data_IF_834355455611
#
_entry.id   IF_834355455611
#
_cell.length_a   1.000
_cell.length_b   1.000
_cell.length_c   1.000
_cell.angle_alpha   90.00
_cell.angle_beta   90.00
_cell.angle_gamma   90.00
#
_symmetry.space_group_name_H-M   'P 1'
#
loop_
_entity.id
_entity.type
_entity.pdbx_description
1 polymer ?
#
# COMPACT_ATOMS: atom_id res chain seq x y z
N UNK A 1 41.62 -10.41 -51.66
CA UNK A 1 40.80 -11.26 -50.85
C UNK A 1 40.46 -10.54 -49.87
N UNK A 2 38.60 -10.93 -49.81
CA UNK A 2 38.31 -10.10 -48.97
C UNK A 2 37.76 -10.27 -47.85
N UNK A 3 37.21 -9.34 -46.92
CA UNK A 3 36.24 -9.40 -46.23
C UNK A 3 36.85 -9.49 -44.61
N UNK A 4 36.84 -8.24 -43.76
CA UNK A 4 36.29 -8.16 -42.30
C UNK A 4 35.31 -7.24 -41.86
N UNK A 5 34.16 -7.86 -41.22
CA UNK A 5 32.60 -7.37 -41.04
C UNK A 5 33.08 -5.84 -40.74
N UNK A 6 31.68 -4.88 -41.37
CA UNK A 6 30.70 -3.77 -40.98
C UNK A 6 29.92 -4.21 -39.53
N UNK A 7 30.40 -3.95 -38.49
CA UNK A 7 29.09 -3.64 -37.11
C UNK A 7 29.01 -2.02 -37.36
N UNK A 8 28.22 -2.28 -37.85
CA UNK A 8 26.94 -0.88 -38.00
C UNK A 8 26.82 -0.70 -36.15
N UNK A 9 27.06 0.01 -35.86
CA UNK A 9 26.22 0.93 -34.38
C UNK A 9 25.94 2.19 -34.67
N UNK A 10 24.77 2.28 -35.12
CA UNK A 10 24.10 3.53 -35.46
C UNK A 10 23.98 4.32 -34.55
N UNK A 11 24.16 5.69 -34.46
CA UNK A 11 24.37 6.64 -32.94
C UNK A 11 25.63 6.83 -32.73
N UNK A 12 26.46 7.45 -32.99
CA UNK A 12 27.23 8.50 -32.80
C UNK A 12 27.40 9.55 -33.75
N UNK A 13 26.73 10.91 -33.68
CA UNK A 13 27.05 11.79 -34.67
C UNK A 13 27.70 12.88 -33.54
N UNK A 14 29.03 13.10 -33.81
CA UNK A 14 30.02 13.75 -32.93
C UNK A 14 28.98 15.09 -32.38
N UNK A 15 29.19 15.32 -31.44
CA UNK A 15 29.40 16.82 -31.01
C UNK A 15 30.68 17.22 -30.80
N UNK A 16 31.35 17.71 -31.36
CA UNK A 16 32.57 18.62 -31.25
C UNK A 16 32.30 19.53 -30.41
N UNK A 17 32.54 19.56 -29.12
CA UNK A 17 33.02 20.74 -28.23
C UNK A 17 32.24 20.52 -26.71
N UNK A 18 32.45 19.52 -26.06
CA UNK A 18 32.21 18.94 -24.60
C UNK A 18 33.18 19.51 -23.87
N UNK A 19 34.02 20.65 -23.57
CA UNK A 19 35.00 21.06 -22.55
C UNK A 19 34.27 20.60 -21.19
N UNK A 20 34.89 19.42 -20.76
CA UNK A 20 34.33 19.29 -19.29
C UNK A 20 34.84 20.24 -18.58
N UNK A 21 34.17 21.12 -18.50
CA UNK A 21 34.38 22.43 -17.32
C UNK A 21 34.22 21.36 -16.23
N UNK A 22 34.73 21.17 -15.04
CA UNK A 22 34.62 20.37 -13.72
C UNK A 22 33.85 21.46 -12.70
N UNK A 23 32.76 21.68 -13.28
CA UNK A 23 31.47 22.72 -12.58
C UNK A 23 31.06 21.69 -11.48
N UNK A 24 31.27 21.81 -9.88
CA UNK A 24 31.30 21.08 -8.89
C UNK A 24 29.76 21.00 -8.76
N UNK A 25 29.41 19.75 -8.08
CA UNK A 25 28.11 19.13 -7.96
C UNK A 25 27.94 20.30 -7.29
N UNK A 26 26.98 21.02 -7.69
CA UNK A 26 26.00 22.25 -6.84
C UNK A 26 25.30 21.94 -5.53
N UNK A 27 26.30 22.22 -4.74
CA UNK A 27 25.65 22.35 -3.41
C UNK A 27 24.66 23.57 -3.10
N UNK A 28 22.98 22.89 -2.97
CA UNK A 28 21.75 23.61 -3.04
C UNK A 28 21.88 24.33 -1.79
N UNK A 29 22.41 25.37 -2.08
CA UNK A 29 22.26 26.46 -0.83
C UNK A 29 21.07 26.95 -1.22
N UNK A 30 19.81 26.00 -1.19
CA UNK A 30 18.62 26.33 -1.12
C UNK A 30 18.56 26.87 0.33
N UNK A 31 17.97 27.76 0.85
CA UNK A 31 17.12 27.84 2.10
C UNK A 31 15.85 26.77 1.43
N UNK A 32 15.84 25.41 1.26
CA UNK A 32 14.80 24.68 0.94
C UNK A 32 13.60 24.54 2.01
N UNK A 33 12.54 24.63 1.80
CA UNK A 33 11.50 23.99 2.64
C UNK A 33 11.94 22.83 2.45
N UNK A 34 12.51 22.06 4.19
CA UNK A 34 13.12 20.73 3.76
C UNK A 34 11.66 19.92 4.39
N UNK A 35 11.06 19.09 3.53
CA UNK A 35 9.35 18.40 3.70
C UNK A 35 10.32 17.01 4.59
N UNK A 36 9.97 17.15 6.22
CA UNK A 36 10.41 16.19 6.72
C UNK A 36 9.27 15.19 6.42
N UNK A 37 10.27 13.98 5.49
CA UNK A 37 9.63 12.41 5.52
C UNK A 37 9.40 11.89 6.61
N UNK A 38 8.25 12.00 6.85
CA UNK A 38 7.39 11.21 8.48
C UNK A 38 8.45 9.87 8.11
N UNK A 39 9.19 9.03 8.93
CA UNK A 39 9.03 7.63 9.01
C UNK A 39 8.55 7.01 9.47
N UNK A 40 8.04 5.60 8.58
CA UNK A 40 7.05 5.24 9.85
C UNK A 40 6.93 4.48 10.77
N UNK A 41 6.35 4.44 11.99
CA UNK A 41 6.63 3.84 13.43
C UNK A 41 6.26 2.96 13.67
N UNK A 42 5.49 1.91 12.81
CA UNK A 42 4.90 0.83 13.53
C UNK A 42 6.06 -0.19 13.53
N UNK A 43 5.26 -1.06 14.00
CA UNK A 43 6.36 -2.59 13.52
C UNK A 43 6.31 -3.38 12.60
N UNK A 44 5.22 -3.10 11.88
CA UNK A 44 4.36 -3.52 10.56
C UNK A 44 5.16 -3.11 9.26
N UNK A 45 6.38 -2.11 9.67
CA UNK A 45 6.79 -1.43 8.31
C UNK A 45 7.53 -2.52 7.30
N UNK A 46 8.67 -3.26 8.09
CA UNK A 46 9.39 -4.09 7.37
C UNK A 46 8.77 -5.36 6.66
N UNK A 47 7.34 -5.43 7.11
CA UNK A 47 6.93 -6.88 6.09
C UNK A 47 6.08 -6.08 5.41
N UNK A 48 5.03 -4.93 5.30
CA UNK A 48 4.35 -4.13 4.93
C UNK A 48 4.97 -3.61 3.18
N UNK A 49 6.38 -3.18 3.54
CA UNK A 49 7.58 -2.80 2.73
C UNK A 49 7.04 -3.77 1.34
N UNK A 50 7.82 -4.97 1.92
CA UNK A 50 8.15 -6.04 1.53
C UNK A 50 6.75 -6.62 0.23
N UNK A 51 5.70 -6.65 1.22
CA UNK A 51 4.23 -7.06 0.19
C UNK A 51 4.11 -5.67 -0.48
N UNK A 52 4.19 -4.40 -0.09
CA UNK A 52 3.99 -3.27 -1.17
C UNK A 52 4.67 -3.43 -2.58
N UNK A 53 6.07 -4.14 -2.26
CA UNK A 53 7.49 -4.32 -3.48
C UNK A 53 6.52 -5.87 -4.35
N UNK A 54 6.24 -6.34 -3.45
CA UNK A 54 5.31 -7.63 -5.02
C UNK A 54 4.37 -6.86 -5.35
N UNK A 55 3.43 -6.16 -4.85
CA UNK A 55 2.12 -6.01 -5.38
C UNK A 55 2.27 -5.09 -6.30
N UNK A 56 2.89 -4.13 -6.05
CA UNK A 56 3.28 -2.87 -7.34
C UNK A 56 4.10 -3.32 -8.68
N UNK A 57 4.75 -4.61 -8.20
CA UNK A 57 5.34 -5.03 -9.28
C UNK A 57 5.03 -6.16 -9.70
N UNK A 58 3.51 -6.59 -9.84
CA UNK A 58 2.82 -7.48 -10.16
C UNK A 58 3.43 -7.76 -12.08
N UNK A 59 2.67 -8.82 -12.59
CA UNK A 59 2.89 -8.79 -13.80
C UNK A 59 1.19 -8.34 -14.45
N UNK A 60 1.31 -7.62 -15.38
CA UNK A 60 -0.08 -7.99 -16.47
C UNK A 60 -0.75 -9.16 -16.47
N UNK A 61 -1.95 -9.47 -15.86
CA UNK A 61 -2.67 -10.52 -15.90
C UNK A 61 -2.34 -11.75 -14.81
N UNK A 62 -2.11 -11.22 -13.96
CA UNK A 62 -1.26 -12.15 -12.69
C UNK A 62 -2.31 -13.05 -12.21
N UNK A 63 -4.07 -12.60 -12.17
CA UNK A 63 -5.11 -13.71 -12.00
C UNK A 63 -5.06 -14.48 -13.27
N UNK A 64 -4.22 -14.31 -14.24
CA UNK A 64 -5.07 -15.36 -15.10
C UNK A 64 -5.63 -14.50 -16.31
N UNK A 65 -6.34 -13.24 -16.18
CA UNK A 65 -7.17 -12.27 -16.59
C UNK A 65 -6.57 -10.75 -17.25
N UNK A 66 -7.03 -9.89 -17.01
CA UNK A 66 -6.31 -8.75 -16.83
C UNK A 66 -5.83 -8.07 -15.88
N UNK A 67 -5.54 -8.58 -14.93
CA UNK A 67 -5.08 -7.97 -13.91
C UNK A 67 -4.17 -7.46 -13.98
N UNK A 68 -4.39 -5.70 -13.50
CA UNK A 68 -3.07 -4.74 -13.20
C UNK A 68 -2.18 -4.98 -12.19
N UNK A 69 -1.01 -4.81 -11.99
CA UNK A 69 -0.27 -4.55 -10.83
C UNK A 69 -1.04 -3.31 -10.25
N UNK A 70 -1.03 -3.31 -8.62
CA UNK A 70 -1.20 -2.35 -7.55
C UNK A 70 -0.52 -0.94 -8.17
N UNK A 71 -1.63 0.20 -8.00
CA UNK A 71 -0.87 1.05 -8.59
C UNK A 71 -0.12 2.16 -7.55
N UNK A 72 1.14 2.62 -7.76
CA UNK A 72 1.78 3.26 -6.33
C UNK A 72 1.08 4.58 -5.83
N UNK A 73 -0.20 4.97 -6.12
CA UNK A 73 -0.85 5.77 -5.45
C UNK A 73 -1.91 5.19 -4.53
N UNK A 74 -2.39 4.19 -4.68
CA UNK A 74 -3.32 3.28 -4.02
C UNK A 74 -2.25 2.67 -2.96
N UNK A 75 -1.06 2.01 -3.25
CA UNK A 75 -0.80 1.27 -2.16
C UNK A 75 0.29 2.79 -0.97
N UNK A 76 0.74 3.54 -1.96
CA UNK A 76 1.49 4.76 -0.98
C UNK A 76 0.33 5.41 -0.27
N UNK A 77 -1.18 5.35 -0.50
CA UNK A 77 -2.25 5.87 0.06
C UNK A 77 -2.43 4.61 1.30
N UNK A 78 -2.35 3.65 0.87
CA UNK A 78 -2.98 2.43 1.93
C UNK A 78 -2.12 2.49 2.50
N UNK A 79 -0.33 2.37 2.47
CA UNK A 79 0.61 2.62 3.47
C UNK A 79 0.34 3.48 4.40
N UNK A 80 0.31 4.83 3.87
CA UNK A 80 -0.15 5.81 4.96
C UNK A 80 -1.22 5.75 6.03
N UNK A 81 -2.51 4.95 5.19
CA UNK A 81 -3.73 5.04 5.91
C UNK A 81 -3.10 3.82 7.11
N UNK A 82 -2.43 2.64 6.86
CA UNK A 82 -2.31 1.76 7.63
C UNK A 82 -0.98 1.79 8.81
N UNK A 83 -0.41 3.02 8.42
CA UNK A 83 0.29 3.68 9.78
C UNK A 83 -0.54 4.43 10.55
N UNK A 84 -1.26 4.70 10.48
CA UNK A 84 -2.60 5.57 10.68
C UNK A 84 -3.34 4.67 12.30
N UNK A 85 -3.85 3.86 11.25
CA UNK A 85 -4.48 2.45 12.21
C UNK A 85 -3.80 1.84 12.85
N UNK A 86 -2.40 2.06 13.27
CA UNK A 86 -1.45 0.67 13.40
C UNK A 86 -2.13 1.00 15.17
N UNK A 87 -2.27 -0.07 15.53
CA UNK A 87 -2.52 -0.45 16.91
C UNK A 87 -1.22 -1.86 17.16
N UNK A 88 -0.26 -1.46 18.54
CA UNK A 88 1.18 -2.51 18.47
C UNK A 88 0.58 -3.99 19.28
N UNK A 89 -1.14 -3.57 19.53
CA UNK A 89 -1.72 -5.29 20.01
C UNK A 89 -2.47 -6.14 18.53
N UNK A 90 -2.52 -5.45 17.39
CA UNK A 90 -3.00 -6.27 16.15
C UNK A 90 -2.33 -7.19 15.05
N UNK A 91 -2.41 -7.57 15.13
CA UNK A 91 -1.42 -8.00 13.44
C UNK A 91 -1.23 -7.03 12.30
N UNK A 92 -0.59 -6.93 11.72
CA UNK A 92 -1.18 -6.31 10.49
C UNK A 92 -2.34 -6.75 9.32
N UNK A 93 -2.44 -6.14 8.69
CA UNK A 93 -3.98 -6.83 8.15
C UNK A 93 -3.28 -7.37 6.32
N UNK A 94 -3.44 -8.03 6.14
CA UNK A 94 -3.49 -9.09 5.10
C UNK A 94 -3.61 -7.53 3.70
N UNK A 95 -2.85 -7.76 2.94
CA UNK A 95 -2.51 -7.05 1.57
C UNK A 95 -3.25 -8.09 0.15
N UNK A 96 -3.95 -7.43 -0.27
CA UNK A 96 -4.86 -8.33 -1.86
C UNK A 96 -4.64 -7.23 -2.50
N UNK A 97 -4.08 -7.35 -3.47
CA UNK A 97 -4.22 -6.61 -5.21
C UNK A 97 -6.08 -6.96 -5.45
N UNK A 98 -6.55 -6.39 -6.34
CA UNK A 98 -7.59 -6.72 -6.77
C UNK A 98 -7.06 -5.96 -8.47
N UNK A 99 -7.65 -6.62 -9.37
CA UNK A 99 -7.41 -6.88 -10.80
C UNK A 99 -7.79 -5.62 -11.89
N UNK A 100 -8.04 -4.30 -11.41
CA UNK A 100 -7.98 -2.91 -11.66
C UNK A 100 -6.69 -2.01 -10.99
N UNK A 101 -5.94 -2.42 -10.19
CA UNK A 101 -5.07 -1.89 -9.80
C UNK A 101 -5.47 -1.25 -8.57
N UNK A 102 -6.11 -1.40 -7.86
CA UNK A 102 -6.75 -1.04 -6.61
C UNK A 102 -6.14 -2.11 -5.77
N UNK A 103 -6.32 -2.16 -4.52
CA UNK A 103 -5.90 -3.20 -3.14
C UNK A 103 -7.22 -2.82 -1.85
N UNK A 104 -7.06 -3.98 -1.09
CA UNK A 104 -7.83 -4.28 0.25
C UNK A 104 -6.90 -4.16 1.02
N UNK A 105 -7.20 -4.26 2.35
CA UNK A 105 -6.63 -4.43 3.39
C UNK A 105 -7.78 -5.27 4.24
N UNK A 106 -7.41 -6.24 4.96
CA UNK A 106 -8.32 -7.43 5.65
C UNK A 106 -7.74 -7.62 6.76
N UNK A 107 -8.40 -7.57 8.02
CA UNK A 107 -8.43 -7.90 9.16
C UNK A 107 -9.65 -9.29 9.55
N UNK A 108 -9.08 -10.49 9.80
CA UNK A 108 -9.91 -11.20 10.60
C UNK A 108 -9.65 -11.74 11.97
N UNK A 109 -10.06 -10.88 12.93
CA UNK A 109 -10.03 -11.07 14.45
C UNK A 109 -11.18 -10.61 15.34
N UNK A 110 -11.51 -11.85 16.72
CA UNK A 110 -12.06 -11.59 17.73
C UNK A 110 -13.26 -11.56 17.20
N UNK A 111 -13.91 -12.34 16.04
CA UNK A 111 -15.30 -12.22 15.75
C UNK A 111 -15.71 -11.29 14.85
N UNK A 112 -14.64 -10.35 14.12
CA UNK A 112 -14.85 -9.63 13.13
C UNK A 112 -13.98 -9.93 11.84
N UNK A 113 -14.67 -9.24 10.84
CA UNK A 113 -14.07 -9.27 9.64
C UNK A 113 -14.36 -8.12 9.48
N UNK A 114 -12.48 -7.41 8.97
CA UNK A 114 -12.73 -6.02 8.35
C UNK A 114 -11.86 -6.01 7.58
N UNK A 115 -12.60 -5.57 6.03
CA UNK A 115 -12.09 -4.97 4.54
C UNK A 115 -12.11 -3.49 4.42
N UNK A 116 -10.88 -2.98 3.65
CA UNK A 116 -10.69 -1.89 3.52
C UNK A 116 -10.61 -1.66 2.01
N UNK A 117 -11.25 -1.32 1.33
CA UNK A 117 -11.01 -1.37 -0.13
C UNK A 117 -10.41 0.15 -0.12
N UNK A 118 -8.98 0.31 -1.45
CA UNK A 118 -8.33 1.38 -1.41
C UNK A 118 -8.93 1.40 -2.72
N UNK A 119 -9.44 2.19 -2.95
CA UNK A 119 -10.04 2.60 -4.71
C UNK A 119 -9.13 3.87 -5.17
N UNK A 120 -8.45 4.54 -4.64
CA UNK A 120 -7.86 5.63 -4.81
C UNK A 120 -7.76 6.56 -3.48
N UNK A 121 -6.49 7.43 -3.51
CA UNK A 121 -6.45 8.70 -2.22
C UNK A 121 -7.89 9.69 -1.47
N UNK A 122 -7.99 9.21 -0.69
CA UNK A 122 -9.65 9.69 0.09
C UNK A 122 -10.96 8.64 -1.02
N UNK A 123 -10.63 7.90 -1.40
CA UNK A 123 -11.89 7.56 -2.24
C UNK A 123 -11.64 5.80 -1.58
N UNK A 124 -12.41 5.65 0.04
CA UNK A 124 -11.83 4.25 0.54
C UNK A 124 -13.36 3.65 0.74
N UNK A 125 -13.68 2.34 0.74
CA UNK A 125 -15.32 1.89 1.01
C UNK A 125 -14.75 0.57 2.18
N UNK A 126 -15.33 0.49 3.44
CA UNK A 126 -14.59 0.01 4.55
C UNK A 126 -15.81 -1.13 5.06
N UNK A 127 -15.85 -2.28 5.14
CA UNK A 127 -16.83 -3.21 5.46
C UNK A 127 -16.25 -4.09 6.55
N UNK A 128 -17.36 -4.06 7.41
CA UNK A 128 -17.42 -4.50 8.85
C UNK A 128 -18.30 -6.14 9.18
N UNK A 129 -17.89 -6.96 9.30
CA UNK A 129 -19.33 -8.02 9.70
C UNK A 129 -18.38 -7.98 10.93
N UNK A 130 -19.59 -8.23 12.00
CA UNK A 130 -19.80 -8.75 13.58
C UNK A 130 -20.30 -10.40 13.40
N UNK A 131 -19.53 -11.16 13.73
CA UNK A 131 -19.81 -12.34 13.37
C UNK A 131 -20.49 -13.60 14.61
N UNK A 132 -20.28 -12.57 15.97
CA UNK A 132 -21.16 -13.16 16.96
C UNK A 132 -23.00 -12.50 16.88
N UNK A 133 -23.38 -11.64 16.05
CA UNK A 133 -24.70 -11.08 15.99
C UNK A 133 -25.06 -10.95 14.71
N UNK A 134 -24.60 -11.14 13.95
CA UNK A 134 -24.28 -11.45 12.58
C UNK A 134 -25.02 -9.88 11.87
N UNK A 135 -24.38 -9.00 12.46
CA UNK A 135 -24.30 -7.39 11.99
C UNK A 135 -23.11 -7.20 11.00
N UNK A 136 -23.56 -6.19 9.57
CA UNK A 136 -22.95 -6.02 8.66
C UNK A 136 -22.60 -4.30 8.57
N UNK A 137 -21.88 -3.74 8.77
CA UNK A 137 -21.61 -2.43 8.09
C UNK A 137 -21.10 -1.88 7.42
N UNK A 138 -21.55 -0.96 6.44
CA UNK A 138 -20.86 -0.64 5.02
C UNK A 138 -20.76 0.73 5.46
N UNK A 139 -19.18 1.82 5.00
CA UNK A 139 -19.06 2.67 5.21
C UNK A 139 -18.15 3.25 3.96
N UNK A 140 -18.73 4.41 2.91
CA UNK A 140 -17.84 5.10 2.28
C UNK A 140 -16.91 6.21 3.16
N UNK A 141 -16.01 6.48 2.79
CA UNK A 141 -14.52 7.39 3.23
C UNK A 141 -14.00 7.95 2.72
N UNK A 142 -13.99 9.18 2.69
CA UNK A 142 -13.32 10.60 1.72
C UNK A 142 -12.53 11.03 3.05
N UNK A 143 -12.40 11.70 3.65
CA UNK A 143 -11.84 12.62 4.66
C UNK A 143 -11.37 12.19 6.31
N UNK A 144 -12.72 11.49 6.75
CA UNK A 144 -13.28 11.32 8.20
C UNK A 144 -13.02 9.41 8.22
N UNK A 145 -11.54 9.74 8.69
CA UNK A 145 -11.43 8.24 9.25
C UNK A 145 -12.01 7.34 10.66
N UNK A 146 -12.63 8.17 11.26
CA UNK A 146 -12.83 8.03 12.60
C UNK A 146 -13.63 6.84 12.90
N UNK A 147 -14.52 6.75 12.10
CA UNK A 147 -15.37 5.69 12.15
C UNK A 147 -14.48 4.16 11.54
N UNK A 148 -14.00 4.13 10.83
CA UNK A 148 -13.01 3.15 10.48
C UNK A 148 -11.86 2.73 11.66
N UNK A 149 -11.34 3.67 12.25
CA UNK A 149 -9.94 3.54 13.53
C UNK A 149 -10.86 3.03 14.62
N UNK A 150 -12.30 3.18 15.07
CA UNK A 150 -13.07 3.09 15.94
C UNK A 150 -13.40 1.13 15.44
N UNK A 151 -13.58 0.85 14.63
CA UNK A 151 -13.32 -0.56 13.96
C UNK A 151 -12.22 -1.20 14.35
N UNK A 152 -10.92 -0.68 13.98
CA UNK A 152 -9.74 -1.49 14.24
C UNK A 152 -9.59 -1.62 15.15
N UNK A 153 -9.95 -0.66 16.44
CA UNK A 153 -9.87 -0.33 17.86
C UNK A 153 -10.83 -1.52 18.41
N UNK A 154 -11.73 -1.87 17.99
CA UNK A 154 -12.69 -3.15 18.53
C UNK A 154 -11.92 -4.56 18.08
N UNK A 155 -11.29 -4.51 16.91
CA UNK A 155 -10.73 -5.43 17.27
C UNK A 155 -9.42 -6.07 18.15
N UNK A 156 -9.04 -4.65 18.86
CA UNK A 156 -7.78 -5.19 19.41
C UNK A 156 -8.20 -4.98 21.39
N UNK A 157 -9.64 -4.96 21.44
CA UNK A 157 -10.51 -5.08 22.18
C UNK A 157 -10.78 -6.78 22.51
N UNK A 158 -10.18 -7.77 23.93
CA UNK A 158 -10.61 -9.12 24.31
C UNK A 158 -12.28 -8.96 23.82
N UNK A 159 -13.15 -9.67 23.16
CA UNK A 159 -14.59 -10.37 23.37
C UNK A 159 -14.40 -11.32 24.39
N UNK A 160 -15.20 -11.40 25.43
CA UNK A 160 -15.57 -12.28 26.32
C UNK A 160 -16.82 -12.88 25.41
N UNK A 161 -16.99 -14.05 25.35
CA UNK A 161 -18.01 -14.98 25.01
C UNK A 161 -18.98 -14.85 25.96
N UNK A 162 -19.85 -14.22 25.61
CA UNK A 162 -21.52 -14.39 26.78
C UNK A 162 -21.72 -16.19 26.11
N UNK A 163 -21.53 -17.30 26.30
CA UNK A 163 -21.95 -18.28 26.31
C UNK A 163 -22.96 -18.80 27.36
N UNK A 164 -24.17 -17.93 26.53
CA UNK A 164 -25.61 -18.53 26.88
C UNK A 164 -25.58 -19.81 27.95
N UNK A 165 -25.50 -19.78 28.81
CA UNK A 165 -26.01 -21.01 29.85
C UNK A 165 -27.55 -21.22 29.38
N UNK A 166 -28.20 -21.41 28.27
CA UNK A 166 -29.02 -22.07 27.91
C UNK A 166 -29.19 -23.32 27.43
N UNK A 167 -30.36 -23.97 28.64
CA UNK A 167 -30.53 -25.61 28.30
C UNK A 167 -29.35 -26.31 29.40
N UNK A 168 -30.20 -26.95 30.61
CA UNK A 168 -31.27 -27.33 31.15
C UNK A 168 -31.24 -29.08 31.01
#
# INVERSE_FOLDING_TARGET
MNAQPDFTTAFQDEIPNYRAITDGVSSLSARGTRVRVTHPRSAWVNELEKQFDVLTSLRRGWDGYAGVPVSFTCAQFAANLIERLYIRSLPAPQLVPMPNGTMRLEWHRNEFDIEVDVLGPYDVVAYRADLLNDSEDEIEIQTDFTELAEWVAALAAERVQLQEVAGG
#
